data_IF_570668739726
#
_entry.id   IF_570668739726
#
_cell.length_a   1.000
_cell.length_b   1.000
_cell.length_c   1.000
_cell.angle_alpha   90.00
_cell.angle_beta   90.00
_cell.angle_gamma   90.00
#
_symmetry.space_group_name_H-M   'P 1'
#
loop_
_entity.id
_entity.type
_entity.pdbx_description
1 polymer ?
#
# COMPACT_ATOMS: atom_id res chain seq x y z
N UNK A 1 1.99 0.14 39.65
CA UNK A 1 1.98 0.42 38.15
C UNK A 1 3.25 1.12 37.70
N UNK A 2 4.52 1.03 38.27
CA UNK A 2 5.93 1.21 37.88
C UNK A 2 6.01 0.64 36.34
N UNK A 3 5.67 -0.75 36.26
CA UNK A 3 6.18 -1.99 35.19
C UNK A 3 5.67 -1.44 34.07
N UNK A 4 4.84 -0.40 33.86
CA UNK A 4 3.78 -0.12 32.56
C UNK A 4 4.94 0.92 32.14
N UNK A 5 5.60 1.84 32.74
CA UNK A 5 6.46 2.58 31.99
C UNK A 5 7.51 2.57 32.03
N UNK A 6 8.24 1.56 32.71
CA UNK A 6 9.59 0.59 32.33
C UNK A 6 9.34 -0.10 31.15
N UNK A 7 8.22 -0.43 30.83
CA UNK A 7 7.95 -1.69 29.31
C UNK A 7 7.89 -0.48 28.59
N UNK A 8 7.15 0.46 28.27
CA UNK A 8 6.94 1.07 27.18
C UNK A 8 8.52 1.97 27.03
N UNK A 9 9.91 1.91 27.85
CA UNK A 9 10.88 2.24 27.85
C UNK A 9 11.72 1.57 27.41
N UNK A 10 11.10 0.18 27.25
CA UNK A 10 12.38 -1.00 27.52
C UNK A 10 12.23 -1.11 25.49
N UNK A 11 10.68 -1.39 25.21
CA UNK A 11 10.45 -0.99 23.98
C UNK A 11 11.01 0.37 22.93
N UNK A 12 10.88 1.38 23.32
CA UNK A 12 11.00 2.40 22.55
C UNK A 12 13.22 2.72 22.08
N UNK A 13 13.30 1.56 23.61
CA UNK A 13 14.89 1.15 23.26
C UNK A 13 15.23 0.64 21.74
N UNK A 14 14.17 -0.74 21.92
CA UNK A 14 14.40 -1.82 21.14
C UNK A 14 14.22 -1.26 19.71
N UNK A 15 12.80 -0.21 19.69
CA UNK A 15 12.14 -0.01 18.22
C UNK A 15 13.40 1.34 17.96
N UNK A 16 14.25 2.06 18.40
CA UNK A 16 15.58 2.58 18.10
C UNK A 16 16.69 1.54 17.73
N UNK A 17 16.87 -0.06 17.81
CA UNK A 17 17.79 -0.86 16.77
C UNK A 17 17.33 -1.41 15.80
N UNK A 18 15.98 -1.00 15.81
CA UNK A 18 14.88 -0.88 14.30
C UNK A 18 15.47 -0.27 13.15
N UNK A 19 16.55 -0.96 11.99
CA UNK A 19 17.21 0.15 11.08
C UNK A 19 16.14 0.22 9.96
N UNK A 20 15.28 1.65 10.49
CA UNK A 20 13.94 2.46 9.27
C UNK A 20 14.89 2.77 8.32
N UNK A 21 14.23 2.52 7.00
CA UNK A 21 14.33 2.88 5.80
C UNK A 21 14.56 4.38 5.56
N UNK A 22 15.34 4.78 4.75
CA UNK A 22 15.70 6.24 4.74
C UNK A 22 14.56 6.97 4.27
N UNK A 23 13.83 8.31 4.52
CA UNK A 23 12.41 8.82 4.62
C UNK A 23 12.67 8.98 2.74
N UNK A 24 13.74 9.11 2.39
CA UNK A 24 14.01 8.92 0.47
C UNK A 24 13.37 7.85 -0.32
N UNK A 25 13.79 6.28 0.48
CA UNK A 25 13.65 5.07 0.54
C UNK A 25 11.90 4.89 0.13
N UNK A 26 11.30 5.47 1.06
CA UNK A 26 9.79 5.21 1.39
C UNK A 26 9.14 6.12 0.70
N UNK A 27 9.35 7.27 -0.09
CA UNK A 27 8.70 8.44 -0.53
C UNK A 27 9.15 7.25 -2.00
N UNK A 28 9.92 6.98 -2.31
CA UNK A 28 10.06 6.70 -3.78
C UNK A 28 9.21 5.08 -3.47
N UNK A 29 9.12 4.25 -3.00
CA UNK A 29 8.24 3.40 -2.87
C UNK A 29 7.03 3.44 -2.82
N UNK A 30 6.38 4.75 -2.01
CA UNK A 30 4.92 5.46 -2.37
C UNK A 30 4.46 5.52 -3.11
N UNK A 31 5.59 6.44 -4.53
CA UNK A 31 5.33 7.22 -5.60
C UNK A 31 5.52 5.49 -6.33
N UNK A 32 5.99 4.33 -6.51
CA UNK A 32 6.09 3.31 -7.35
C UNK A 32 5.03 2.50 -7.16
N UNK A 33 4.60 2.75 -5.73
CA UNK A 33 3.48 1.39 -5.61
C UNK A 33 1.76 2.37 -6.28
N UNK A 34 1.86 3.70 -6.16
CA UNK A 34 0.99 4.46 -6.60
C UNK A 34 0.85 4.51 -8.12
N UNK A 35 2.07 4.35 -8.74
CA UNK A 35 2.00 4.45 -9.96
C UNK A 35 2.02 3.28 -10.83
N UNK A 36 1.85 1.78 -10.26
CA UNK A 36 1.66 0.62 -10.58
C UNK A 36 -0.05 0.52 -10.09
N UNK A 37 -0.73 0.94 -9.14
CA UNK A 37 -1.62 1.16 -9.06
C UNK A 37 -2.80 1.46 -9.85
N UNK A 38 -2.07 2.73 -10.10
CA UNK A 38 -3.03 3.58 -11.79
C UNK A 38 -3.22 2.68 -12.73
N UNK A 39 -1.69 2.20 -13.31
CA UNK A 39 -1.65 1.84 -14.44
C UNK A 39 -2.43 0.01 -14.51
N UNK A 40 -2.40 -0.59 -13.59
CA UNK A 40 -3.36 -1.93 -12.67
C UNK A 40 -4.69 -1.28 -12.95
N UNK A 41 -5.28 -0.50 -12.35
CA UNK A 41 -6.72 -0.04 -12.47
C UNK A 41 -7.11 0.40 -13.62
N UNK A 42 -6.38 0.83 -14.58
CA UNK A 42 -6.46 1.68 -15.84
C UNK A 42 -6.66 -0.13 -16.85
N UNK A 43 -5.93 -0.96 -16.96
CA UNK A 43 -5.96 -2.13 -17.29
C UNK A 43 -7.10 -2.91 -17.00
N UNK A 44 -7.56 -3.13 -15.83
CA UNK A 44 -8.55 -3.70 -15.20
C UNK A 44 -9.52 -2.99 -15.46
N UNK A 45 -10.09 -1.96 -15.33
CA UNK A 45 -11.41 -0.98 -15.41
C UNK A 45 -11.44 -0.60 -17.09
N UNK A 46 -10.47 -1.00 -17.84
CA UNK A 46 -10.55 -1.14 -19.54
C UNK A 46 -11.20 -2.25 -19.94
N UNK A 47 -10.66 -3.46 -19.44
CA UNK A 47 -11.10 -4.64 -19.43
C UNK A 47 -12.52 -4.73 -19.01
N UNK A 48 -12.78 -4.36 -17.81
CA UNK A 48 -14.08 -4.60 -17.42
C UNK A 48 -15.20 -3.64 -18.06
N UNK A 49 -14.87 -2.91 -18.55
CA UNK A 49 -15.86 -1.87 -19.59
C UNK A 49 -16.06 -2.44 -20.88
N UNK A 50 -14.98 -2.80 -21.19
CA UNK A 50 -15.21 -3.77 -22.27
C UNK A 50 -15.91 -4.80 -22.09
N UNK A 51 -16.01 -5.89 -21.20
CA UNK A 51 -16.31 -7.16 -20.68
C UNK A 51 -18.53 -6.66 -20.99
N UNK A 52 -18.05 -5.53 -20.21
CA UNK A 52 -19.69 -5.08 -19.61
C UNK A 52 -20.49 -5.19 -21.01
N UNK A 53 -19.77 -4.09 -22.05
CA UNK A 53 -20.50 -3.67 -23.23
C UNK A 53 -20.16 -5.06 -24.37
N UNK A 54 -19.55 -6.10 -24.15
CA UNK A 54 -19.74 -7.22 -25.15
C UNK A 54 -21.15 -8.00 -24.43
N UNK A 55 -21.23 -8.39 -23.14
CA UNK A 55 -22.19 -8.96 -22.29
C UNK A 55 -23.73 -8.30 -23.07
N UNK A 56 -23.38 -6.40 -22.72
CA UNK A 56 -24.67 -6.32 -22.85
C UNK A 56 -25.44 -6.22 -24.25
N UNK A 57 -24.47 -6.21 -25.71
CA UNK A 57 -24.70 -6.35 -26.39
C UNK A 57 -25.14 -7.72 -26.88
N UNK A 58 -24.46 -8.94 -26.30
CA UNK A 58 -24.94 -10.23 -26.40
C UNK A 58 -26.36 -10.62 -25.46
N UNK A 59 -26.41 -9.41 -24.42
CA UNK A 59 -27.97 -10.51 -23.80
C UNK A 59 -28.79 -9.52 -24.32
N UNK A 60 -29.02 -8.45 -25.29
CA UNK A 60 -29.99 -8.44 -26.36
C UNK A 60 -30.33 -8.72 -27.32
#
# INVERSE_FOLDING_TARGET
>A
MPKIKEFFHDISIEFRKVSWPARKILQKFTILVLFVTILLSMLTGTVDALFSRFISIFFR
#
